data_IF_795407138558
#
_entry.id   IF_795407138558
#
_cell.length_a   1.000
_cell.length_b   1.000
_cell.length_c   1.000
_cell.angle_alpha   90.00
_cell.angle_beta   90.00
_cell.angle_gamma   90.00
#
_symmetry.space_group_name_H-M   'P 1'
#
loop_
_entity.id
_entity.type
_entity.pdbx_description
1 polymer ?
#
# COMPACT_ATOMS: atom_id res chain seq x y z
N UNK A 1 -15.44 13.14 -23.99
CA UNK A 1 -16.18 12.97 -22.88
C UNK A 1 -16.71 14.13 -22.01
N UNK A 2 -17.84 15.03 -22.29
CA UNK A 2 -17.98 15.75 -21.51
C UNK A 2 -19.00 15.19 -19.70
N UNK A 3 -18.01 14.62 -19.06
CA UNK A 3 -18.22 14.46 -17.65
C UNK A 3 -18.59 15.58 -16.76
N UNK A 4 -20.26 15.78 -17.37
CA UNK A 4 -20.29 17.24 -16.66
C UNK A 4 -20.23 17.65 -15.32
N UNK A 5 -19.79 19.02 -14.80
CA UNK A 5 -19.53 19.30 -13.42
C UNK A 5 -19.13 18.13 -12.38
N UNK A 6 -19.79 17.00 -12.35
CA UNK A 6 -19.69 16.19 -11.32
C UNK A 6 -18.55 15.14 -11.73
N UNK A 7 -17.93 15.02 -12.96
CA UNK A 7 -17.18 13.65 -13.78
C UNK A 7 -15.58 13.85 -12.90
N UNK A 8 -15.41 15.55 -12.80
CA UNK A 8 -14.60 15.35 -11.88
C UNK A 8 -14.18 14.99 -10.60
N UNK A 9 -15.59 15.37 -9.33
CA UNK A 9 -15.25 14.51 -8.66
C UNK A 9 -15.26 13.38 -8.23
N UNK A 10 -15.91 12.60 -9.34
CA UNK A 10 -15.89 10.77 -9.32
C UNK A 10 -14.60 10.48 -9.35
N UNK A 11 -13.63 11.23 -10.30
CA UNK A 11 -12.07 10.61 -10.93
C UNK A 11 -11.44 10.95 -9.46
N UNK A 12 -11.19 12.25 -8.98
CA UNK A 12 -10.97 12.41 -7.79
C UNK A 12 -10.85 11.63 -6.66
N UNK A 13 -12.24 11.03 -6.67
CA UNK A 13 -12.86 9.65 -5.45
C UNK A 13 -12.33 8.88 -5.48
N UNK A 14 -12.15 8.39 -7.12
CA UNK A 14 -11.72 7.00 -7.53
C UNK A 14 -9.81 7.28 -7.21
N UNK A 15 -9.31 8.27 -7.84
CA UNK A 15 -8.10 8.37 -7.62
C UNK A 15 -7.26 8.26 -6.21
N UNK A 16 -8.23 8.86 -5.34
CA UNK A 16 -7.93 9.07 -3.89
C UNK A 16 -7.83 7.73 -2.90
N UNK A 17 -8.97 6.87 -3.41
CA UNK A 17 -9.14 5.65 -2.80
C UNK A 17 -8.15 5.01 -3.51
N UNK A 18 -7.88 4.90 -4.80
CA UNK A 18 -6.69 3.61 -5.47
C UNK A 18 -4.98 4.53 -4.80
N UNK A 19 -5.02 5.44 -4.51
CA UNK A 19 -3.64 6.16 -3.76
C UNK A 19 -3.90 5.54 -2.28
N UNK A 20 -4.92 5.62 -1.25
CA UNK A 20 -4.82 4.81 -0.31
C UNK A 20 -4.92 3.42 -0.15
N UNK A 21 -5.36 3.07 -1.45
CA UNK A 21 -5.60 1.18 -1.08
C UNK A 21 -3.82 1.12 -1.37
N UNK A 22 -2.96 1.64 -2.52
CA UNK A 22 -1.64 2.11 -2.97
C UNK A 22 -0.64 1.82 -1.71
N UNK A 23 -0.74 2.77 -1.12
CA UNK A 23 -0.48 3.29 0.53
C UNK A 23 -0.34 2.40 1.44
N UNK A 24 -1.45 1.54 1.81
CA UNK A 24 -2.09 0.44 2.80
C UNK A 24 -1.22 -1.06 2.34
N UNK A 25 -1.12 -1.21 1.21
CA UNK A 25 -0.46 -2.29 0.72
C UNK A 25 1.19 -2.02 0.61
N UNK A 26 1.79 -1.04 0.23
CA UNK A 26 2.79 -0.77 0.57
C UNK A 26 3.56 -0.85 2.15
N UNK A 27 2.47 -0.16 2.47
CA UNK A 27 3.24 -0.37 4.13
C UNK A 27 3.16 -1.59 4.74
N UNK A 28 1.96 -2.88 4.62
CA UNK A 28 1.63 -3.98 4.29
C UNK A 28 3.13 -4.90 3.88
N UNK A 29 3.74 -4.65 2.75
CA UNK A 29 5.11 -4.78 1.94
C UNK A 29 6.22 -4.31 3.07
N UNK A 30 6.47 -3.71 3.74
CA UNK A 30 7.49 -2.99 4.53
C UNK A 30 7.55 -3.60 5.19
N UNK A 31 6.29 -3.27 5.99
CA UNK A 31 6.05 -4.51 7.27
C UNK A 31 6.89 -6.25 7.02
N UNK A 32 6.00 -6.66 6.07
CA UNK A 32 6.14 -7.94 5.88
C UNK A 32 8.08 -8.28 5.88
N UNK A 33 8.48 -7.15 4.81
CA UNK A 33 9.98 -7.40 4.92
C UNK A 33 10.80 -7.02 6.23
N UNK A 34 9.74 -6.37 7.04
CA UNK A 34 10.68 -6.03 8.52
C UNK A 34 10.89 -7.58 9.13
N UNK A 35 9.32 -7.55 9.09
CA UNK A 35 8.99 -9.64 9.86
C UNK A 35 9.96 -10.52 9.41
N UNK A 36 10.40 -10.39 8.04
CA UNK A 36 11.04 -11.43 7.77
C UNK A 36 12.73 -11.23 7.54
N UNK A 37 13.10 -10.32 7.78
CA UNK A 37 14.16 -9.97 8.35
C UNK A 37 14.56 -10.35 9.87
N UNK A 38 13.65 -10.25 10.90
CA UNK A 38 13.54 -10.21 12.21
C UNK A 38 14.12 -11.96 11.85
N UNK A 39 12.82 -12.44 11.57
CA UNK A 39 12.93 -14.12 11.51
C UNK A 39 13.94 -14.42 11.16
N UNK A 40 14.88 -14.01 10.16
CA UNK A 40 16.93 -14.30 9.58
C UNK A 40 17.11 -14.40 10.88
N UNK A 41 17.06 -13.55 11.67
CA UNK A 41 18.27 -13.02 12.73
C UNK A 41 18.28 -13.81 13.94
N UNK A 42 17.01 -14.53 13.94
CA UNK A 42 16.69 -15.25 15.11
C UNK A 42 16.89 -16.88 14.78
N UNK A 43 17.20 -16.94 13.42
CA UNK A 43 17.60 -18.49 12.72
C UNK A 43 19.07 -18.45 12.80
N UNK A 44 19.94 -17.65 12.79
CA UNK A 44 21.27 -17.28 12.75
C UNK A 44 22.46 -17.74 14.42
N UNK A 45 21.19 -17.17 15.04
CA UNK A 45 21.61 -17.51 16.71
C UNK A 45 21.32 -18.91 16.97
N UNK A 46 20.60 -19.52 16.97
CA UNK A 46 20.48 -20.76 16.70
C UNK A 46 21.48 -22.03 16.56
N UNK A 47 22.11 -22.08 15.81
CA UNK A 47 23.29 -22.79 15.03
C UNK A 47 24.45 -22.82 15.83
#
# INVERSE_FOLDING_TARGET
>A
MDLGSHGGFILAAFAFTALVMAALIGNAIRDRRAQLRALKGFGEDRR
#
